data_IF_022652571487
#
_entry.id   IF_022652571487
#
_cell.length_a   1.000
_cell.length_b   1.000
_cell.length_c   1.000
_cell.angle_alpha   90.00
_cell.angle_beta   90.00
_cell.angle_gamma   90.00
#
_symmetry.space_group_name_H-M   'P 1'
#
loop_
_entity.id
_entity.type
_entity.pdbx_description
1 polymer ?
#
# COMPACT_ATOMS: atom_id res chain seq x y z
N UNK A 1 -15.47 -10.42 18.00
CA UNK A 1 -15.61 -11.97 17.09
C UNK A 1 -16.59 -11.78 16.50
N UNK A 2 -16.46 -12.73 14.95
CA UNK A 2 -17.22 -12.64 14.15
C UNK A 2 -17.70 -13.81 14.34
N UNK A 3 -19.19 -13.50 14.23
CA UNK A 3 -20.27 -15.15 14.03
C UNK A 3 -19.87 -16.04 13.14
N UNK A 4 -20.08 -17.23 12.74
CA UNK A 4 -19.73 -18.73 11.93
C UNK A 4 -20.72 -18.40 10.90
N UNK A 5 -22.03 -17.61 11.11
CA UNK A 5 -23.69 -17.27 10.35
C UNK A 5 -22.55 -15.85 9.36
N UNK A 6 -22.62 -14.90 9.94
CA UNK A 6 -21.57 -13.38 9.13
C UNK A 6 -20.32 -14.36 8.33
N UNK A 7 -19.45 -15.00 8.49
CA UNK A 7 -17.95 -15.66 8.04
C UNK A 7 -18.79 -16.60 6.40
N UNK A 8 -20.32 -16.88 6.74
CA UNK A 8 -21.20 -17.82 5.69
C UNK A 8 -21.66 -17.17 4.77
N UNK A 9 -22.45 -16.21 5.59
CA UNK A 9 -23.12 -14.61 4.53
C UNK A 9 -21.92 -13.97 3.78
N UNK A 10 -21.15 -13.61 4.06
CA UNK A 10 -19.99 -12.86 3.24
C UNK A 10 -19.45 -14.03 2.54
N UNK A 11 -18.98 -15.30 2.60
CA UNK A 11 -18.24 -16.19 1.67
C UNK A 11 -19.37 -16.24 0.05
N UNK A 12 -20.83 -16.51 0.63
CA UNK A 12 -21.94 -16.50 0.22
C UNK A 12 -21.76 -15.37 -1.27
N UNK A 13 -22.21 -14.36 -0.73
CA UNK A 13 -22.15 -12.80 -1.09
C UNK A 13 -20.93 -12.59 -1.88
N UNK A 14 -19.40 -12.68 -1.47
CA UNK A 14 -18.57 -12.78 -2.07
C UNK A 14 -18.80 -13.86 -3.75
N UNK A 15 -18.92 -15.17 -3.38
CA UNK A 15 -19.49 -15.97 -4.36
C UNK A 15 -20.41 -15.15 -5.68
N UNK A 16 -21.24 -14.69 -5.16
CA UNK A 16 -22.26 -13.87 -6.00
C UNK A 16 -21.87 -12.45 -6.62
N UNK A 17 -20.83 -12.03 -5.93
CA UNK A 17 -20.67 -10.58 -6.44
C UNK A 17 -19.61 -10.42 -7.76
N UNK A 18 -20.38 -9.58 -8.97
CA UNK A 18 -19.99 -9.87 -10.09
C UNK A 18 -18.86 -8.70 -10.43
N UNK A 19 -18.64 -8.07 -9.10
CA UNK A 19 -18.02 -6.77 -9.54
C UNK A 19 -18.37 -5.77 -10.11
N UNK A 20 -17.77 -4.22 -10.32
CA UNK A 20 -18.50 -3.63 -10.58
C UNK A 20 -18.81 -3.96 -11.97
N UNK A 21 -20.25 -3.77 -12.38
CA UNK A 21 -20.49 -3.67 -13.24
C UNK A 21 -21.25 -2.29 -14.55
N UNK A 22 -21.09 -1.42 -13.63
CA UNK A 22 -21.11 0.09 -14.55
C UNK A 22 -19.98 0.73 -14.96
N UNK A 23 -20.09 1.40 -16.23
CA UNK A 23 -18.32 1.51 -16.77
C UNK A 23 -17.37 2.36 -15.98
N UNK A 24 -18.06 3.46 -14.92
CA UNK A 24 -17.23 3.99 -13.91
C UNK A 24 -17.16 3.42 -12.80
N UNK A 25 -17.79 2.35 -12.68
CA UNK A 25 -17.62 1.61 -11.09
C UNK A 25 -16.26 0.94 -11.42
N UNK A 26 -16.00 0.49 -13.23
CA UNK A 26 -14.61 -0.38 -13.66
C UNK A 26 -13.78 0.50 -13.73
N UNK A 27 -13.88 1.63 -13.94
CA UNK A 27 -12.77 3.15 -14.21
C UNK A 27 -12.13 2.90 -12.55
N UNK A 28 -13.02 3.44 -11.71
CA UNK A 28 -13.10 3.96 -10.31
C UNK A 28 -12.24 2.34 -9.28
N UNK A 29 -12.63 0.58 -10.05
CA UNK A 29 -11.99 -0.22 -9.44
C UNK A 29 -10.34 -0.29 -10.13
N UNK A 30 -10.44 -0.53 -11.02
CA UNK A 30 -8.86 -0.21 -12.33
C UNK A 30 -8.18 0.86 -11.59
N UNK A 31 -8.58 2.22 -11.31
CA UNK A 31 -7.84 3.00 -11.15
C UNK A 31 -7.12 2.67 -9.39
N UNK A 32 -8.06 2.04 -8.43
CA UNK A 32 -7.66 1.64 -7.61
C UNK A 32 -6.36 0.51 -7.72
N UNK A 33 -6.61 -0.80 -8.65
CA UNK A 33 -5.90 -1.65 -9.11
C UNK A 33 -3.97 -0.64 -9.30
N UNK A 34 -4.07 0.36 -10.25
CA UNK A 34 -2.99 0.88 -10.76
C UNK A 34 -2.13 1.78 -9.50
N UNK A 35 -3.01 2.39 -8.85
CA UNK A 35 -2.52 3.33 -7.91
C UNK A 35 -0.92 3.31 -6.72
N UNK A 36 -0.23 1.73 -6.98
CA UNK A 36 0.72 1.02 -6.80
C UNK A 36 1.33 0.53 -7.83
N UNK A 37 0.60 0.22 -8.87
CA UNK A 37 1.16 -0.76 -10.32
C UNK A 37 1.33 -2.25 -9.61
N UNK A 38 0.85 -2.65 -8.45
CA UNK A 38 0.87 -3.76 -8.00
C UNK A 38 -0.04 -4.83 -8.22
N UNK A 39 -1.24 -4.56 -8.54
CA UNK A 39 -1.69 -5.46 -9.40
C UNK A 39 -1.17 -5.83 -10.63
N UNK A 40 -0.54 -5.23 -11.39
CA UNK A 40 -0.23 -5.76 -12.87
C UNK A 40 0.38 -6.75 -12.65
N UNK A 41 0.97 -7.95 -13.44
CA UNK A 41 2.00 -8.86 -13.24
C UNK A 41 3.10 -8.46 -13.18
N UNK A 42 4.49 -9.26 -13.03
CA UNK A 42 5.81 -8.33 -13.68
C UNK A 42 6.31 -8.52 -14.72
N UNK A 43 5.66 -9.16 -15.68
CA UNK A 43 5.95 -9.79 -17.01
C UNK A 43 5.26 -8.71 -17.59
N UNK A 44 4.28 -7.96 -17.18
CA UNK A 44 3.93 -6.57 -18.35
C UNK A 44 5.34 -5.71 -18.09
N UNK A 45 5.89 -5.31 -17.67
CA UNK A 45 6.88 -4.02 -17.37
C UNK A 45 8.39 -5.22 -17.99
N UNK A 46 8.87 -4.90 -18.98
CA UNK A 46 9.72 -5.29 -19.71
C UNK A 46 11.01 -5.56 -18.79
N UNK A 47 11.70 -4.44 -18.36
CA UNK A 47 12.39 -4.13 -17.52
C UNK A 47 12.47 -5.28 -16.07
N UNK A 48 11.10 -5.63 -15.52
CA UNK A 48 11.20 -6.47 -14.63
C UNK A 48 11.04 -7.89 -15.12
N UNK A 49 10.08 -8.32 -16.40
CA UNK A 49 10.36 -9.28 -17.31
C UNK A 49 11.84 -9.68 -17.39
N UNK A 50 12.70 -8.99 -17.85
CA UNK A 50 14.31 -9.19 -18.00
C UNK A 50 15.13 -9.85 -16.58
N UNK A 51 14.58 -9.26 -15.64
CA UNK A 51 15.14 -9.23 -14.50
C UNK A 51 14.36 -11.05 -13.76
N UNK A 52 13.15 -11.08 -14.02
CA UNK A 52 12.68 -12.16 -13.46
C UNK A 52 13.77 -13.84 -14.45
N UNK A 53 14.38 -13.45 -15.95
CA UNK A 53 14.41 -14.50 -16.79
C UNK A 53 15.79 -14.35 -16.07
N UNK A 54 16.74 -13.43 -16.00
CA UNK A 54 18.14 -13.03 -15.23
C UNK A 54 18.48 -13.94 -14.20
N UNK A 55 17.15 -13.81 -13.40
CA UNK A 55 17.49 -14.16 -11.56
C UNK A 55 16.99 -16.21 -12.00
N UNK A 56 15.43 -16.30 -12.68
CA UNK A 56 15.38 -17.53 -13.22
C UNK A 56 16.31 -18.77 -13.99
N UNK A 57 16.80 -18.26 -14.78
CA UNK A 57 18.68 -18.67 -15.28
C UNK A 57 19.48 -18.75 -14.30
N UNK A 58 19.70 -18.07 -13.40
CA UNK A 58 20.88 -18.25 -11.79
C UNK A 58 20.24 -19.58 -11.08
N UNK A 59 18.52 -19.29 -10.62
CA UNK A 59 18.36 -20.31 -9.95
C UNK A 59 18.45 -21.85 -10.73
N UNK A 60 17.74 -21.97 -12.11
CA UNK A 60 17.38 -22.77 -12.38
C UNK A 60 19.39 -23.52 -12.72
N UNK A 61 20.57 -23.15 -12.71
CA UNK A 61 21.43 -23.52 -13.25
C UNK A 61 21.66 -23.62 -15.00
N UNK A 62 22.94 -24.29 -15.51
CA UNK A 62 22.91 -24.03 -17.02
C UNK A 62 22.36 -25.44 -17.77
N UNK A 63 22.45 -26.03 -16.83
CA UNK A 63 21.50 -27.37 -17.48
C UNK A 63 20.08 -28.13 -17.20
N UNK A 64 19.76 -26.65 -16.63
CA UNK A 64 18.13 -27.21 -16.39
C UNK A 64 17.23 -28.22 -17.09
N UNK A 65 16.75 -28.66 -16.69
CA UNK A 65 15.37 -28.88 -17.56
C UNK A 65 14.47 -28.27 -17.74
N UNK A 66 13.15 -28.25 -18.78
CA UNK A 66 12.31 -27.20 -18.89
C UNK A 66 11.37 -26.82 -17.70
N UNK A 67 11.10 -28.07 -17.28
CA UNK A 67 10.37 -28.01 -15.63
C UNK A 67 10.94 -26.85 -14.69
N UNK A 68 12.35 -27.32 -14.35
CA UNK A 68 13.17 -26.54 -13.12
C UNK A 68 13.13 -25.52 -13.84
N UNK A 69 13.71 -24.98 -14.77
CA UNK A 69 13.42 -23.76 -15.66
C UNK A 69 12.30 -22.74 -15.21
N UNK A 70 11.00 -23.44 -15.51
CA UNK A 70 9.66 -22.59 -15.41
C UNK A 70 9.40 -22.62 -13.74
N UNK A 71 9.51 -23.72 -13.31
CA UNK A 71 9.67 -23.38 -11.62
C UNK A 71 10.49 -22.79 -10.97
N UNK A 72 12.09 -21.94 -11.35
CA UNK A 72 12.81 -21.50 -11.23
C UNK A 72 12.19 -19.73 -11.56
N UNK A 73 11.50 -19.62 -12.83
CA UNK A 73 11.01 -18.88 -13.18
C UNK A 73 9.78 -18.13 -12.24
N UNK A 74 8.68 -19.38 -11.81
CA UNK A 74 7.82 -18.54 -10.95
C UNK A 74 8.59 -18.06 -9.63
N UNK A 75 9.70 -18.85 -8.82
CA UNK A 75 10.61 -18.25 -8.15
C UNK A 75 10.69 -16.92 -8.02
N UNK A 76 11.63 -16.82 -9.45
CA UNK A 76 11.86 -15.24 -9.76
C UNK A 76 10.64 -13.96 -9.65
N UNK A 77 9.31 -14.20 -10.07
CA UNK A 77 8.34 -13.75 -10.31
C UNK A 77 7.83 -13.27 -9.30
N UNK A 78 7.68 -14.27 -8.13
CA UNK A 78 7.12 -14.08 -6.78
C UNK A 78 7.90 -13.33 -6.02
N UNK A 79 9.95 -13.34 -6.38
CA UNK A 79 10.61 -12.57 -5.12
C UNK A 79 10.09 -11.27 -5.88
N UNK A 80 10.25 -10.96 -7.10
CA UNK A 80 10.94 -9.23 -8.11
C UNK A 80 9.34 -9.12 -7.27
N UNK A 81 7.77 -9.38 -7.17
CA UNK A 81 6.81 -9.13 -6.96
C UNK A 81 7.15 -9.01 -5.13
N UNK A 82 7.38 -9.67 -4.43
CA UNK A 82 7.71 -9.15 -2.87
C UNK A 82 8.37 -7.77 -2.54
N UNK A 83 9.81 -7.82 -3.25
CA UNK A 83 10.65 -6.60 -3.55
C UNK A 83 9.67 -5.09 -3.66
N UNK A 84 8.78 -5.56 -4.70
CA UNK A 84 8.13 -4.06 -5.43
C UNK A 84 7.29 -3.83 -4.55
N UNK A 85 6.09 -4.93 -4.12
CA UNK A 85 5.48 -4.55 -2.43
C UNK A 85 6.13 -3.57 -1.10
N UNK A 86 7.48 -3.97 -0.98
CA UNK A 86 8.31 -3.46 -0.10
C UNK A 86 8.78 -2.34 -0.12
N UNK A 87 9.30 -1.95 -1.65
CA UNK A 87 9.50 -0.84 -2.08
C UNK A 87 8.75 0.02 -2.07
N UNK A 88 7.70 0.16 -2.60
CA UNK A 88 6.32 0.65 -2.49
C UNK A 88 5.69 0.98 -1.11
N UNK A 89 5.73 0.06 -0.15
CA UNK A 89 5.74 0.20 1.05
C UNK A 89 6.37 1.27 2.00
N UNK A 90 7.59 1.52 1.54
CA UNK A 90 8.69 2.02 1.77
C UNK A 90 8.60 3.78 1.28
N UNK A 91 8.69 3.34 -0.05
CA UNK A 91 8.37 4.81 -0.51
C UNK A 91 7.01 5.39 -0.32
N UNK A 92 5.37 5.10 0.11
CA UNK A 92 4.64 5.35 0.81
C UNK A 92 4.85 6.05 2.25
N UNK A 93 5.77 5.50 3.25
CA UNK A 93 6.08 5.64 4.46
C UNK A 93 6.95 7.13 4.45
N UNK A 94 8.26 6.83 3.37
CA UNK A 94 9.13 7.64 3.11
C UNK A 94 8.52 9.17 3.10
N UNK A 95 7.83 9.07 2.18
CA UNK A 95 7.26 10.38 1.09
C UNK A 95 6.48 10.95 2.68
N UNK A 96 5.58 10.04 3.35
CA UNK A 96 4.92 10.95 3.94
C UNK A 96 5.01 11.61 4.99
N UNK A 97 6.51 10.72 5.50
CA UNK A 97 7.26 10.89 6.88
C UNK A 97 8.69 12.51 6.45
N UNK A 98 8.83 12.60 5.07
CA UNK A 98 9.58 13.17 5.03
C UNK A 98 8.88 14.45 4.44
N UNK A 99 7.71 14.43 4.33
CA UNK A 99 7.10 15.94 3.56
C UNK A 99 7.05 16.81 5.29
N UNK A 100 7.51 17.52 5.18
CA UNK A 100 7.42 18.50 6.51
C UNK A 100 6.38 19.36 7.05
N UNK A 101 5.48 19.03 5.85
CA UNK A 101 4.01 19.95 6.00
C UNK A 101 3.16 19.24 6.62
N UNK A 102 3.15 17.59 6.46
CA UNK A 102 2.16 16.68 6.27
C UNK A 102 1.17 16.67 7.77
N UNK A 103 -0.05 17.14 7.23
CA UNK A 103 -1.36 17.38 8.11
C UNK A 103 -2.15 15.71 7.68
N UNK A 104 -2.33 15.46 8.79
CA UNK A 104 -3.51 14.44 8.44
C UNK A 104 -4.96 15.22 7.67
N UNK A 105 -5.67 14.33 6.65
CA UNK A 105 -6.32 15.39 5.72
C UNK A 105 -7.72 15.57 7.10
N UNK A 106 -8.26 14.90 8.40
CA UNK A 106 -8.85 15.09 9.23
C UNK A 106 -8.17 16.77 9.82
N UNK A 107 -7.05 16.06 10.37
CA UNK A 107 -6.57 17.85 11.24
C UNK A 107 -6.36 18.92 10.15
N UNK A 108 -5.71 18.99 9.17
CA UNK A 108 -5.85 19.99 8.01
C UNK A 108 -7.14 20.69 8.12
N UNK A 109 -8.29 19.72 7.86
CA UNK A 109 -9.65 20.28 7.72
C UNK A 109 -10.19 20.75 8.98
N UNK A 110 -9.57 20.74 10.18
CA UNK A 110 -10.24 21.12 11.20
C UNK A 110 -9.36 22.58 11.72
N UNK A 111 -8.11 22.65 11.32
CA UNK A 111 -7.45 23.67 11.15
C UNK A 111 -7.84 24.94 10.60
N UNK A 112 -7.65 24.34 8.97
CA UNK A 112 -8.93 25.31 8.23
C UNK A 112 -10.31 25.61 9.03
N UNK A 113 -11.38 24.54 9.64
CA UNK A 113 -12.29 25.34 9.79
C UNK A 113 -12.25 26.49 10.97
N UNK A 114 -11.24 26.07 11.86
CA UNK A 114 -10.38 26.90 12.94
C UNK A 114 -10.03 28.04 12.34
N UNK A 115 -9.08 28.27 11.78
CA UNK A 115 -8.75 29.57 10.87
C UNK A 115 -9.86 30.26 10.22
N UNK A 116 -10.35 29.48 9.49
CA UNK A 116 -11.82 30.39 9.16
C UNK A 116 -12.79 31.08 9.58
N UNK A 117 -13.13 30.59 11.18
CA UNK A 117 -14.40 31.02 11.93
C UNK A 117 -13.51 32.22 12.52
N UNK A 118 -11.89 32.26 13.06
CA UNK A 118 -11.15 33.18 13.80
C UNK A 118 -11.20 34.10 12.87
N UNK A 119 -10.96 34.32 11.67
CA UNK A 119 -11.04 35.42 10.71
C UNK A 119 -12.27 35.68 9.87
N UNK A 120 -13.58 34.93 10.22
CA UNK A 120 -14.63 35.42 10.22
C UNK A 120 -15.28 36.31 11.64
N UNK A 121 -15.04 35.82 12.36
CA UNK A 121 -15.34 36.40 13.65
C UNK A 121 -14.78 37.72 14.26
N UNK A 122 -12.96 38.02 13.83
CA UNK A 122 -12.49 38.89 13.76
C UNK A 122 -13.28 39.78 13.16
N UNK A 123 -13.62 40.03 11.74
CA UNK A 123 -13.89 41.00 11.29
C UNK A 123 -15.74 41.47 11.42
N UNK A 124 -16.09 40.89 12.45
CA UNK A 124 -17.40 41.30 12.75
C UNK A 124 -17.33 42.08 14.06
N UNK A 125 -16.32 41.96 14.87
CA UNK A 125 -16.18 42.68 16.39
C UNK A 125 -15.75 44.43 15.92
N UNK A 126 -16.32 44.85 17.23
CA UNK A 126 -16.03 46.31 16.98
C UNK A 126 -14.64 46.59 17.64
N UNK A 127 -13.85 47.43 17.16
CA UNK A 127 -12.34 47.94 16.82
C UNK A 127 -12.13 47.38 18.36
N UNK A 128 -12.02 48.15 19.12
CA UNK A 128 -12.38 47.75 21.23
C UNK A 128 -12.36 46.06 21.44
N UNK A 129 -13.25 45.61 20.78
CA UNK A 129 -13.46 44.02 21.43
C UNK A 129 -12.02 43.25 20.42
N UNK A 130 -11.84 43.82 19.23
CA UNK A 130 -10.92 43.10 17.71
C UNK A 130 -9.62 43.37 18.78
N UNK A 131 -9.16 44.39 19.44
CA UNK A 131 -7.96 44.60 20.21
C UNK A 131 -7.91 43.58 21.22
N UNK A 132 -9.02 43.38 22.05
CA UNK A 132 -8.93 42.86 23.53
C UNK A 132 -8.48 41.18 23.05
N UNK A 133 -9.12 40.43 21.68
CA UNK A 133 -9.37 39.22 21.35
C UNK A 133 -7.99 38.54 20.42
N UNK A 134 -7.45 40.06 19.81
CA UNK A 134 -6.02 39.71 19.44
C UNK A 134 -5.21 38.33 19.87
N UNK A 135 -4.77 38.50 21.19
CA UNK A 135 -4.12 37.81 21.38
C UNK A 135 -4.53 36.46 21.51
N UNK A 136 -5.19 36.21 21.84
CA UNK A 136 -6.09 35.04 21.64
C UNK A 136 -6.17 34.28 20.64
N UNK A 137 -7.00 35.24 19.23
CA UNK A 137 -7.07 34.84 17.80
C UNK A 137 -5.55 34.29 17.75
N UNK A 138 -4.28 35.08 17.50
CA UNK A 138 -3.40 35.08 17.45
C UNK A 138 -2.74 33.54 18.15
N UNK A 139 -3.01 32.85 19.07
CA UNK A 139 -2.58 31.84 19.56
C UNK A 139 -3.02 30.74 18.96
N UNK A 140 -4.81 30.54 18.73
CA UNK A 140 -5.59 29.98 17.93
C UNK A 140 -5.11 29.95 16.01
N UNK A 141 -4.51 30.81 15.65
CA UNK A 141 -4.33 30.96 14.45
C UNK A 141 -2.53 30.04 14.21
N UNK A 142 -1.85 30.50 15.56
CA UNK A 142 -0.46 29.87 15.40
C UNK A 142 -0.60 28.08 15.70
N UNK A 143 -1.79 27.97 16.57
CA UNK A 143 -2.11 26.30 16.73
C UNK A 143 -2.55 25.69 15.13
N UNK A 144 -3.22 26.66 14.34
CA UNK A 144 -4.08 26.31 13.10
C UNK A 144 -2.42 26.04 12.08
N UNK A 145 -1.30 27.21 12.28
CA UNK A 145 0.01 26.63 11.48
C UNK A 145 1.02 25.79 12.25
N UNK A 146 0.65 25.14 13.55
CA UNK A 146 1.45 24.00 13.69
C UNK A 146 1.48 23.08 13.06
N UNK A 147 3.01 22.49 13.40
CA UNK A 147 3.25 21.19 12.40
C UNK A 147 2.85 20.38 13.41
N UNK A 148 3.11 19.16 13.24
CA UNK A 148 2.75 17.85 14.00
C UNK A 148 4.24 16.99 13.50
N UNK A 149 5.20 16.90 14.88
CA UNK A 149 6.61 16.45 14.43
C UNK A 149 7.20 15.34 15.21
N UNK A 150 8.00 14.69 15.13
CA UNK A 150 8.51 13.46 16.28
C UNK A 150 7.32 12.54 16.22
N UNK A 151 7.47 11.83 17.48
CA UNK A 151 6.62 10.37 17.48
C UNK A 151 4.90 10.54 16.89
N UNK A 152 4.26 12.09 17.04
CA UNK A 152 3.09 11.73 16.86
C UNK A 152 2.80 12.04 14.88
N UNK A 153 3.83 13.00 14.76
CA UNK A 153 3.62 12.89 13.15
C UNK A 153 3.65 11.26 12.62
N UNK A 154 4.60 10.45 13.01
CA UNK A 154 4.94 9.20 12.89
C UNK A 154 3.13 8.52 13.08
N UNK A 155 2.89 8.74 14.40
CA UNK A 155 1.59 7.80 15.04
C UNK A 155 0.59 8.20 14.12
N UNK A 156 0.14 9.58 13.69
CA UNK A 156 -0.66 10.02 12.69
C UNK A 156 -0.70 9.82 10.94
N UNK A 157 0.60 9.61 10.81
CA UNK A 157 0.97 9.20 9.44
C UNK A 157 0.20 7.62 8.96
N UNK A 158 0.49 6.90 10.11
CA UNK A 158 0.15 5.52 10.48
C UNK A 158 -0.89 5.10 10.17
N UNK A 159 -1.29 5.89 11.37
CA UNK A 159 -3.06 6.08 11.39
C UNK A 159 -3.75 6.57 9.98
N UNK A 160 -3.54 7.24 9.35
CA UNK A 160 -3.66 7.67 7.81
C UNK A 160 -3.40 6.69 6.97
N UNK A 161 -2.60 5.80 6.79
CA UNK A 161 -2.34 5.15 5.98
C UNK A 161 -2.17 3.60 6.04
N UNK A 162 -3.30 3.57 7.20
CA UNK A 162 -3.84 1.90 7.89
C UNK A 162 -4.34 1.25 7.00
N UNK A 163 -5.06 1.62 5.96
CA UNK A 163 -6.24 1.04 4.50
C UNK A 163 -4.71 0.70 3.60
N UNK A 164 -3.67 1.49 3.19
CA UNK A 164 -3.44 1.17 2.65
C UNK A 164 -2.30 0.16 2.58
N UNK A 165 -1.41 0.53 3.90
CA UNK A 165 -0.71 -0.52 4.35
C UNK A 165 -1.49 -2.03 4.48
N UNK A 166 -2.50 -2.23 4.64
CA UNK A 166 -3.18 -3.50 5.13
C UNK A 166 -3.44 -4.13 3.59
N UNK A 167 -3.77 -3.48 2.34
CA UNK A 167 -3.44 -3.58 1.17
C UNK A 167 -1.83 -4.35 0.84
N UNK A 168 -1.27 -3.36 0.97
CA UNK A 168 -0.29 -3.97 0.86
C UNK A 168 0.76 -5.31 1.07
N UNK A 169 0.22 -5.62 2.83
CA UNK A 169 -0.03 -6.47 3.70
C UNK A 169 -0.46 -8.00 2.90
N UNK A 170 -1.51 -7.72 2.21
CA UNK A 170 -2.03 -8.52 1.07
C UNK A 170 -1.05 -8.75 0.23
N UNK A 171 -0.93 -8.20 -0.57
CA UNK A 171 0.02 -8.53 -1.68
C UNK A 171 1.31 -9.05 -1.05
N UNK A 172 2.05 -8.57 -0.12
CA UNK A 172 3.39 -9.81 0.33
C UNK A 172 2.99 -10.65 0.87
N UNK A 173 2.04 -10.89 1.60
CA UNK A 173 1.37 -12.43 1.85
C UNK A 173 1.45 -13.49 0.57
N UNK A 174 0.81 -12.57 -0.23
CA UNK A 174 0.56 -12.99 -1.61
C UNK A 174 1.50 -13.71 -2.41
N UNK A 175 2.44 -12.83 -2.33
CA UNK A 175 3.71 -12.80 -2.97
C UNK A 175 4.88 -14.18 -2.08
N UNK A 176 5.00 -13.96 -0.72
CA UNK A 176 5.31 -15.12 0.30
C UNK A 176 5.16 -16.31 -0.17
N UNK A 177 3.28 -16.57 -0.39
CA UNK A 177 2.96 -17.51 -0.51
C UNK A 177 3.09 -18.59 -1.53
N UNK A 178 3.06 -17.76 -2.77
CA UNK A 178 3.40 -17.81 -3.90
C UNK A 178 4.66 -18.70 -4.12
N UNK A 179 5.88 -18.20 -3.38
CA UNK A 179 7.31 -17.80 -3.30
C UNK A 179 7.34 -19.53 -2.57
N UNK A 180 6.99 -19.22 -1.29
CA UNK A 180 7.17 -20.43 -0.64
C UNK A 180 6.52 -22.01 -1.05
N UNK A 181 5.49 -22.05 -2.11
CA UNK A 181 4.75 -23.38 -3.15
C UNK A 181 5.96 -23.42 -4.27
N UNK A 182 6.32 -22.19 -4.96
CA UNK A 182 7.28 -22.35 -6.12
C UNK A 182 8.51 -22.80 -5.59
N UNK A 183 9.05 -22.18 -4.22
CA UNK A 183 10.53 -23.27 -3.91
C UNK A 183 10.22 -24.68 -3.46
N UNK A 184 9.23 -25.38 -2.61
CA UNK A 184 8.64 -26.73 -2.61
C UNK A 184 8.57 -27.40 -3.72
N UNK A 185 8.26 -26.89 -4.68
CA UNK A 185 7.59 -27.63 -5.92
C UNK A 185 9.19 -27.61 -6.72
N UNK A 186 10.09 -26.36 -7.13
CA UNK A 186 11.38 -26.59 -7.67
C UNK A 186 12.42 -28.01 -6.85
N UNK A 187 11.91 -27.55 -5.06
CA UNK A 187 13.49 -28.94 -5.07
C UNK A 187 12.98 -29.71 -4.57
N UNK A 188 11.31 -29.76 -5.27
CA UNK A 188 10.87 -31.56 -5.57
C UNK A 188 11.58 -32.21 -6.32
N UNK A 189 11.48 -31.34 -7.64
CA UNK A 189 11.56 -31.26 -9.08
C UNK A 189 12.96 -31.94 -9.46
N UNK A 190 13.76 -30.89 -8.45
CA UNK A 190 15.61 -31.11 -8.32
C UNK A 190 15.81 -32.48 -7.79
N UNK A 191 15.14 -32.79 -6.57
CA UNK A 191 15.63 -34.37 -5.86
C UNK A 191 15.32 -35.65 -7.32
N UNK A 192 13.80 -35.32 -7.56
CA UNK A 192 13.52 -36.27 -8.50
C UNK A 192 14.48 -36.37 -9.94
N UNK A 193 15.03 -35.27 -10.18
CA UNK A 193 15.72 -35.33 -11.06
C UNK A 193 17.27 -35.64 -11.30
N UNK A 194 17.50 -35.43 -9.90
CA UNK A 194 19.16 -35.97 -9.17
C UNK A 194 18.81 -38.05 -8.64
N UNK A 195 17.83 -38.08 -8.32
CA UNK A 195 17.54 -39.71 -8.66
C UNK A 195 17.24 -40.33 -9.80
N UNK A 196 16.79 -39.93 -11.07
CA UNK A 196 16.99 -40.36 -11.72
C UNK A 196 18.16 -40.74 -13.24
N UNK A 197 19.05 -40.05 -12.45
CA UNK A 197 20.43 -39.96 -13.15
C UNK A 197 21.36 -41.02 -12.51
N UNK A 198 20.93 -41.65 -10.91
CA UNK A 198 21.55 -42.84 -10.75
C UNK A 198 21.27 -43.94 -10.83
#
# INVERSE_FOLDING_TARGET
MSTAGKISANRANARASTGPTTAQGRARSARNAHRHGLTLPVLVDPALSQEVEALARELAGANASSEIQELARRIAEAQIDLRRVRCARHSLLSSALGDLDYDSPRTARRKSKVAAYVAKRMVRLTPEAAQLLKPLAARILDYARSRTEGPQKFATVLSDMTQRLAVMDRYERRALSRRKFAIRAFETARRQAASARE
#
